data_IF_850613746751
#
_entry.id   IF_850613746751
#
_cell.length_a   1.000
_cell.length_b   1.000
_cell.length_c   1.000
_cell.angle_alpha   90.00
_cell.angle_beta   90.00
_cell.angle_gamma   90.00
#
_symmetry.space_group_name_H-M   'P 1'
#
loop_
_entity.id
_entity.type
_entity.pdbx_description
1 polymer ?
#
# COMPACT_ATOMS: atom_id res chain seq x y z
N UNK A 1 7.52 -11.80 -36.53
CA UNK A 1 8.40 -11.50 -35.67
C UNK A 1 8.62 -10.03 -34.75
N UNK A 2 8.13 -10.02 -33.97
CA UNK A 2 7.71 -9.01 -33.13
C UNK A 2 8.99 -9.05 -31.94
N UNK A 3 10.11 -8.18 -32.00
CA UNK A 3 10.83 -8.63 -31.12
C UNK A 3 11.21 -6.95 -29.99
N UNK A 4 9.87 -6.70 -29.53
CA UNK A 4 9.32 -5.82 -28.75
C UNK A 4 9.67 -6.18 -27.50
N UNK A 5 10.32 -4.74 -26.66
CA UNK A 5 10.66 -5.52 -25.37
C UNK A 5 9.67 -5.68 -24.56
N UNK A 6 9.82 -6.68 -23.59
CA UNK A 6 8.57 -7.72 -22.46
C UNK A 6 7.37 -6.17 -21.69
N UNK A 7 6.12 -6.26 -22.20
CA UNK A 7 5.62 -5.22 -21.77
C UNK A 7 5.38 -4.24 -20.50
N UNK A 8 6.80 -5.42 -19.92
CA UNK A 8 6.77 -5.39 -18.29
C UNK A 8 8.02 -4.13 -18.15
N UNK A 9 8.71 -4.33 -18.68
CA UNK A 9 9.84 -3.43 -18.89
C UNK A 9 9.37 -2.29 -19.77
N UNK A 10 8.82 -2.13 -20.59
CA UNK A 10 8.27 -0.53 -21.50
C UNK A 10 7.36 0.10 -19.83
N UNK A 11 6.44 -0.88 -18.90
CA UNK A 11 5.55 -0.38 -18.20
C UNK A 11 6.70 0.71 -16.83
N UNK A 12 7.69 -0.20 -16.56
CA UNK A 12 8.58 0.17 -15.42
C UNK A 12 9.19 1.35 -16.33
N UNK A 13 9.71 1.68 -16.94
CA UNK A 13 10.42 2.57 -17.99
C UNK A 13 9.53 3.70 -18.06
N UNK A 14 8.21 3.71 -18.77
CA UNK A 14 7.04 4.17 -18.58
C UNK A 14 6.63 5.26 -17.21
N UNK A 15 6.69 4.51 -16.16
CA UNK A 15 6.77 4.73 -15.35
C UNK A 15 7.51 5.53 -14.36
N UNK A 16 9.31 5.02 -14.89
CA UNK A 16 10.33 6.13 -14.52
C UNK A 16 10.06 7.63 -14.97
N UNK A 17 9.21 7.47 -16.12
CA UNK A 17 9.22 8.89 -17.13
C UNK A 17 8.55 10.08 -16.48
N UNK A 18 7.09 8.95 -15.83
CA UNK A 18 6.41 9.81 -15.09
C UNK A 18 6.33 10.77 -14.81
N UNK A 19 5.87 11.64 -14.76
CA UNK A 19 5.89 13.60 -13.68
C UNK A 19 4.84 13.91 -12.74
N UNK A 20 3.83 13.09 -13.21
CA UNK A 20 2.39 13.74 -12.35
C UNK A 20 1.98 12.83 -11.06
N UNK A 21 2.20 13.61 -10.20
CA UNK A 21 1.90 13.24 -8.39
C UNK A 21 0.53 12.57 -8.59
N UNK A 22 -0.61 13.30 -9.15
CA UNK A 22 -1.60 13.03 -9.33
C UNK A 22 -2.67 13.32 -11.06
N UNK A 23 -3.69 12.31 -11.27
CA UNK A 23 -4.19 12.72 -12.27
C UNK A 23 -6.26 12.79 -12.42
N UNK A 24 -6.70 13.54 -13.22
CA UNK A 24 -8.79 13.01 -13.10
C UNK A 24 -8.55 12.59 -14.22
N UNK A 25 -9.20 11.66 -14.37
CA UNK A 25 -9.66 10.86 -16.08
C UNK A 25 -10.82 10.50 -15.50
N UNK A 26 -12.14 10.44 -16.85
CA UNK A 26 -13.28 10.32 -16.57
C UNK A 26 -13.46 10.33 -15.32
N UNK A 27 -14.02 11.64 -14.71
CA UNK A 27 -13.95 11.54 -13.48
C UNK A 27 -13.81 11.10 -11.71
N UNK A 28 -12.80 9.99 -12.18
CA UNK A 28 -12.06 9.13 -11.25
C UNK A 28 -10.03 10.13 -10.86
N UNK A 29 -10.06 10.61 -9.69
CA UNK A 29 -8.53 11.28 -9.13
C UNK A 29 -8.10 9.95 -9.16
N UNK A 30 -6.78 9.89 -9.78
CA UNK A 30 -5.63 9.14 -9.51
C UNK A 30 -4.26 9.55 -8.85
N UNK A 31 -4.43 9.32 -7.17
CA UNK A 31 -3.00 9.78 -6.40
C UNK A 31 -1.87 8.66 -6.48
N UNK A 32 -1.04 9.04 -7.57
CA UNK A 32 0.27 8.33 -7.66
C UNK A 32 0.98 8.47 -6.21
N UNK A 33 1.61 9.66 -5.62
CA UNK A 33 1.81 10.03 -4.77
C UNK A 33 1.32 10.75 -3.32
N UNK A 34 1.31 9.85 -2.63
CA UNK A 34 0.69 10.05 -1.03
C UNK A 34 1.26 10.89 -0.13
N UNK A 35 0.56 11.86 0.26
CA UNK A 35 1.75 12.90 0.92
C UNK A 35 2.63 13.46 0.47
N UNK A 36 2.94 13.37 -0.85
CA UNK A 36 4.25 14.10 -1.35
C UNK A 36 5.43 12.96 -1.47
N UNK A 37 5.48 11.81 -0.88
CA UNK A 37 6.47 11.00 -0.22
C UNK A 37 6.63 9.79 -0.82
N UNK A 38 5.02 8.89 -0.72
CA UNK A 38 4.94 7.33 -0.75
C UNK A 38 4.48 7.35 -2.35
N UNK A 39 5.00 6.47 -3.34
CA UNK A 39 4.47 6.02 -4.83
C UNK A 39 3.61 5.00 -4.78
N UNK A 40 2.89 5.42 -4.91
CA UNK A 40 1.49 4.39 -5.32
C UNK A 40 1.55 3.76 -6.81
N UNK A 41 2.48 3.01 -6.76
CA UNK A 41 3.17 2.60 -8.39
C UNK A 41 2.07 1.57 -8.85
N UNK A 42 1.46 0.52 -8.37
CA UNK A 42 0.47 -0.25 -8.79
C UNK A 42 -0.93 0.79 -9.36
N UNK A 43 -0.97 1.99 -8.77
CA UNK A 43 -2.08 2.70 -9.11
C UNK A 43 -1.83 3.18 -10.33
N UNK A 44 -0.49 3.53 -10.40
CA UNK A 44 0.08 4.16 -11.83
C UNK A 44 0.30 3.06 -12.94
N UNK A 45 0.59 2.09 -12.89
CA UNK A 45 0.49 0.51 -13.27
C UNK A 45 -1.50 0.55 -14.04
N UNK A 46 -1.82 0.22 -12.91
CA UNK A 46 -3.11 0.10 -13.13
C UNK A 46 -3.96 1.03 -14.52
N UNK A 47 -3.04 2.29 -14.38
CA UNK A 47 -3.67 3.79 -14.66
C UNK A 47 -2.94 3.31 -16.70
N UNK A 48 -1.70 3.38 -16.37
CA UNK A 48 -1.16 3.04 -17.51
C UNK A 48 -1.46 1.25 -18.79
N UNK A 49 -1.74 0.84 -18.00
CA UNK A 49 -2.47 -0.59 -18.18
C UNK A 49 -3.47 -0.19 -18.96
N UNK A 50 -4.63 0.49 -18.38
CA UNK A 50 -6.01 1.40 -19.08
C UNK A 50 -5.91 1.83 -20.19
N UNK A 51 -4.73 2.55 -20.76
CA UNK A 51 -4.58 3.03 -22.13
C UNK A 51 -3.72 2.24 -23.65
N UNK A 52 -3.23 0.99 -22.57
CA UNK A 52 -2.59 -0.10 -23.76
C UNK A 52 -3.90 -1.00 -23.95
N UNK A 53 -5.08 -0.65 -25.00
CA UNK A 53 -5.72 -1.92 -25.97
C UNK A 53 -4.85 -3.37 -26.09
N UNK A 54 -5.31 -4.17 -26.23
CA UNK A 54 -4.73 -5.54 -26.50
C UNK A 54 -3.47 -5.79 -27.06
N UNK A 55 -2.24 -4.86 -25.90
CA UNK A 55 -0.96 -5.46 -25.69
C UNK A 55 -0.83 -6.17 -24.83
N UNK A 56 -1.66 -6.51 -24.02
CA UNK A 56 -1.69 -7.20 -22.77
C UNK A 56 -2.88 -7.99 -22.51
N UNK A 57 -2.85 -9.34 -22.69
CA UNK A 57 -4.13 -10.11 -22.05
C UNK A 57 -4.92 -9.69 -20.60
N UNK A 58 -5.88 -9.75 -20.19
CA UNK A 58 -6.74 -9.32 -19.47
C UNK A 58 -5.85 -10.47 -18.00
N UNK A 59 -5.72 -11.51 -18.01
CA UNK A 59 -5.04 -12.48 -17.21
C UNK A 59 -4.29 -12.08 -16.67
N UNK A 60 -3.09 -11.54 -17.57
CA UNK A 60 -1.79 -11.01 -17.13
C UNK A 60 -1.79 -9.95 -16.71
N UNK A 61 -2.57 -8.52 -17.03
CA UNK A 61 -2.92 -7.68 -16.53
C UNK A 61 -3.14 -7.68 -15.06
N UNK A 62 -4.75 -8.68 -14.65
CA UNK A 62 -4.93 -9.00 -13.73
C UNK A 62 -4.02 -9.52 -12.31
N UNK A 63 -3.46 -10.17 -13.18
CA UNK A 63 -2.58 -11.32 -12.12
C UNK A 63 -1.15 -10.28 -11.48
N UNK A 64 -0.53 -9.42 -12.60
CA UNK A 64 0.11 -8.73 -12.00
C UNK A 64 0.03 -7.42 -10.89
N UNK A 65 -1.21 -6.72 -11.37
CA UNK A 65 -2.21 -5.62 -10.59
C UNK A 65 -2.35 -6.23 -9.10
N UNK A 66 -2.98 -7.40 -9.20
CA UNK A 66 -3.77 -8.41 -8.14
C UNK A 66 -1.76 -8.84 -6.93
N UNK A 67 -1.29 -9.23 -7.87
CA UNK A 67 0.18 -9.40 -7.12
C UNK A 67 0.61 -8.47 -6.32
N UNK A 68 1.13 -7.29 -7.06
CA UNK A 68 1.51 -6.16 -6.89
C UNK A 68 3.07 -6.63 -6.20
N UNK A 69 3.70 -7.79 -7.22
CA UNK A 69 5.01 -8.10 -6.98
C UNK A 69 5.60 -7.11 -8.14
N UNK A 70 7.17 -7.45 -8.13
CA UNK A 70 7.57 -6.73 -8.75
C UNK A 70 7.95 -7.77 -10.20
N UNK A 71 7.64 -7.51 -11.60
CA UNK A 71 7.86 -8.67 -12.66
C UNK A 71 8.80 -10.00 -12.91
N UNK A 72 8.73 -10.98 -12.93
CA UNK A 72 9.78 -11.90 -12.58
C UNK A 72 11.05 -11.95 -13.53
N UNK A 73 10.63 -11.31 -14.62
CA UNK A 73 11.42 -10.77 -15.48
C UNK A 73 12.39 -9.44 -15.46
N UNK A 74 11.92 -9.22 -14.43
CA UNK A 74 12.94 -7.88 -13.71
C UNK A 74 13.46 -8.30 -12.68
N UNK A 75 14.84 -8.15 -11.93
CA UNK A 75 15.37 -8.10 -10.47
C UNK A 75 15.66 -6.66 -9.93
N UNK A 76 15.42 -6.75 -8.48
CA UNK A 76 15.38 -5.73 -7.85
C UNK A 76 16.30 -4.74 -8.37
N UNK A 77 17.76 -4.12 -9.08
CA UNK A 77 18.81 -3.63 -9.30
C UNK A 77 17.92 -3.03 -10.95
N UNK A 78 17.29 -4.50 -11.17
CA UNK A 78 16.83 -3.35 -12.84
C UNK A 78 15.42 -2.78 -12.11
N UNK A 79 14.70 -3.03 -11.81
CA UNK A 79 13.22 -2.38 -11.21
C UNK A 79 13.91 -0.92 -10.90
N UNK A 80 14.58 -1.03 -9.57
CA UNK A 80 15.27 0.47 -9.23
C UNK A 80 16.06 1.32 -10.41
N UNK A 81 16.75 0.79 -11.17
CA UNK A 81 17.35 1.28 -12.37
C UNK A 81 16.12 2.02 -13.37
N UNK A 82 15.06 1.09 -13.59
CA UNK A 82 14.32 1.69 -14.51
C UNK A 82 13.14 3.09 -14.32
N UNK A 83 13.15 2.96 -12.34
CA UNK A 83 12.12 4.05 -11.38
C UNK A 83 12.99 5.19 -11.40
N UNK A 84 14.34 5.06 -11.82
CA UNK A 84 15.50 6.20 -10.95
C UNK A 84 15.29 6.29 -9.27
N UNK A 85 16.44 6.77 -8.85
CA UNK A 85 16.83 6.81 -7.33
C UNK A 85 15.75 7.50 -6.24
N UNK A 86 15.01 8.26 -7.17
CA UNK A 86 13.72 9.55 -6.54
C UNK A 86 12.87 8.49 -5.97
N UNK A 87 12.06 8.32 -7.48
CA UNK A 87 10.86 7.13 -7.44
C UNK A 87 11.42 5.83 -6.93
N UNK A 88 12.58 5.09 -6.61
CA UNK A 88 12.50 3.96 -6.17
C UNK A 88 12.46 4.33 -4.75
N UNK A 89 12.79 5.34 -4.21
CA UNK A 89 13.03 5.67 -2.99
C UNK A 89 11.50 5.84 -1.84
N UNK A 90 10.89 6.89 -3.15
CA UNK A 90 8.99 6.71 -3.45
C UNK A 90 7.98 5.51 -3.06
N UNK A 91 9.05 4.79 -3.55
CA UNK A 91 8.38 3.42 -3.90
C UNK A 91 8.84 2.50 -2.52
N UNK A 92 9.84 2.77 -1.87
CA UNK A 92 10.44 2.14 -0.36
C UNK A 92 9.13 2.85 0.26
N UNK A 93 8.62 3.81 0.70
CA UNK A 93 7.66 4.55 1.65
C UNK A 93 6.81 4.18 1.23
N UNK A 94 6.53 3.90 0.36
CA UNK A 94 4.99 2.97 -0.20
C UNK A 94 4.97 1.28 0.54
N UNK A 95 5.92 0.62 -0.16
CA UNK A 95 6.16 -0.60 0.59
C UNK A 95 6.15 -0.33 2.00
N UNK A 96 7.08 0.31 2.56
CA UNK A 96 7.14 0.05 4.19
C UNK A 96 5.88 0.78 4.68
N UNK A 97 5.47 1.94 3.97
CA UNK A 97 4.71 2.97 4.84
C UNK A 97 3.42 2.58 4.50
N UNK A 98 2.74 2.06 3.59
CA UNK A 98 1.25 1.47 2.95
C UNK A 98 1.26 -0.26 3.47
N UNK A 99 1.83 -0.75 2.53
CA UNK A 99 2.06 -2.08 2.66
C UNK A 99 2.15 -2.48 3.78
N UNK A 100 3.04 -2.27 4.64
CA UNK A 100 3.36 -3.07 5.55
C UNK A 100 3.55 -2.45 6.89
N UNK A 101 2.38 -1.71 6.87
CA UNK A 101 1.62 -1.00 7.73
C UNK A 101 0.29 -2.12 7.66
N UNK A 102 -0.34 -2.09 6.82
CA UNK A 102 -1.63 -2.72 6.63
C UNK A 102 -1.66 -4.30 7.07
N UNK A 103 -0.31 -4.66 6.77
CA UNK A 103 0.22 -6.50 7.56
C UNK A 103 0.40 -6.11 9.14
N UNK A 104 1.07 -5.04 9.27
CA UNK A 104 1.12 -4.73 10.52
C UNK A 104 -0.43 -4.60 11.30
N UNK A 105 -0.92 -3.26 10.83
CA UNK A 105 -2.65 -4.09 11.36
C UNK A 105 -2.82 -5.22 11.57
N UNK A 106 -3.06 -5.54 10.13
CA UNK A 106 -4.08 -7.02 10.16
C UNK A 106 -3.16 -7.85 11.57
N UNK A 107 -2.37 -7.86 11.36
CA UNK A 107 -1.38 -8.76 12.76
C UNK A 107 -2.17 -8.35 14.41
N UNK A 108 -2.14 -7.11 14.34
CA UNK A 108 -2.59 -6.90 15.59
C UNK A 108 -4.05 -6.88 16.09
N UNK A 109 -5.18 -6.81 14.75
CA UNK A 109 -6.37 -7.08 14.87
C UNK A 109 -6.40 -8.86 15.00
N UNK A 110 -6.21 -9.50 14.74
CA UNK A 110 -6.03 -11.20 14.66
C UNK A 110 -5.51 -11.16 16.01
N UNK A 111 -4.45 -10.49 16.74
CA UNK A 111 -4.10 -10.84 17.84
C UNK A 111 -5.46 -10.38 19.14
N UNK A 112 -6.22 -9.71 18.75
CA UNK A 112 -7.25 -8.59 19.50
C UNK A 112 -7.96 -9.71 18.88
N UNK A 113 -8.43 -10.48 18.28
CA UNK A 113 -9.43 -11.43 17.66
C UNK A 113 -9.56 -12.61 18.79
N UNK A 114 -8.34 -13.07 18.48
CA UNK A 114 -7.44 -14.25 19.53
C UNK A 114 -8.19 -13.94 21.01
N UNK A 115 -7.73 -13.00 21.23
CA UNK A 115 -7.83 -12.41 22.59
C UNK A 115 -9.61 -12.78 23.22
N UNK A 116 -10.23 -11.83 22.37
CA UNK A 116 -11.62 -11.63 22.21
C UNK A 116 -12.68 -12.96 22.37
N UNK A 117 -11.95 -13.94 21.43
CA UNK A 117 -12.66 -15.58 21.22
C UNK A 117 -12.50 -16.24 22.27
N UNK A 118 -11.48 -16.08 22.93
CA UNK A 118 -10.90 -16.86 24.63
C UNK A 118 -11.96 -15.87 25.57
N UNK A 119 -12.36 -15.30 24.88
CA UNK A 119 -13.37 -14.18 26.29
C UNK A 119 -15.57 -13.92 25.77
N UNK A 120 -15.35 -14.83 24.62
CA UNK A 120 -16.57 -15.26 24.53
C UNK A 120 -17.66 -14.11 23.99
N UNK A 121 -16.58 -12.79 23.50
CA UNK A 121 -16.63 -11.55 23.08
C UNK A 121 -17.57 -11.92 21.39
N UNK A 122 -18.54 -10.63 21.11
CA UNK A 122 -19.06 -10.58 19.68
C UNK A 122 -18.01 -9.91 18.58
N UNK A 123 -17.79 -10.51 17.45
CA UNK A 123 -16.80 -9.96 16.63
C UNK A 123 -17.72 -8.63 16.08
N UNK A 124 -17.04 -7.36 16.95
CA UNK A 124 -17.66 -6.13 16.55
C UNK A 124 -16.36 -4.91 15.63
N UNK A 125 -16.83 -4.06 15.44
CA UNK A 125 -16.16 -2.49 15.37
C UNK A 125 -15.50 -1.96 16.45
N UNK A 126 -14.90 -2.87 17.56
CA UNK A 126 -14.70 -2.38 18.91
C UNK A 126 -12.98 -3.04 18.83
N UNK A 127 -13.24 -4.52 18.08
CA UNK A 127 -11.51 -5.14 17.71
C UNK A 127 -10.26 -4.04 16.86
N UNK A 128 -11.50 -3.63 16.07
CA UNK A 128 -10.55 -2.74 14.93
C UNK A 128 -10.20 -1.06 16.07
N UNK A 129 -10.88 -1.20 16.55
CA UNK A 129 -10.20 0.39 17.51
C UNK A 129 -9.34 -0.22 18.25
N UNK A 130 -9.84 -1.36 19.15
CA UNK A 130 -8.89 -2.23 20.27
C UNK A 130 -7.54 -1.79 19.07
N UNK A 131 -7.17 -2.95 18.57
CA UNK A 131 -6.02 -2.91 17.57
C UNK A 131 -5.50 -1.12 17.19
N UNK A 132 -5.90 -0.92 16.97
CA UNK A 132 -5.53 0.78 16.57
C UNK A 132 -5.34 1.40 17.73
N UNK A 133 -5.52 1.33 18.91
CA UNK A 133 -4.90 1.41 20.17
C UNK A 133 -4.05 1.34 20.26
N UNK A 134 -3.44 -0.40 19.70
CA UNK A 134 -2.59 -1.09 20.69
C UNK A 134 -1.10 -0.44 19.90
N UNK A 135 -1.26 0.00 17.90
CA UNK A 135 -0.60 0.04 17.42
C UNK A 135 -0.14 1.67 17.76
N UNK A 136 -1.10 2.52 17.74
CA UNK A 136 -1.12 4.47 17.77
C UNK A 136 -0.85 4.63 18.82
N UNK A 137 -1.75 4.06 19.74
CA UNK A 137 -2.08 4.69 21.17
C UNK A 137 -3.53 5.49 20.94
N UNK A 138 -4.37 5.37 20.22
CA UNK A 138 -5.32 5.73 19.62
C UNK A 138 -6.57 5.15 19.23
N UNK A 139 -7.77 5.20 19.19
CA UNK A 139 -8.85 4.60 18.29
C UNK A 139 -8.83 5.39 16.68
N UNK A 140 -8.93 3.98 15.96
CA UNK A 140 -9.41 4.27 14.62
C UNK A 140 -9.71 5.89 14.10
N UNK A 141 -11.08 5.63 14.92
CA UNK A 141 -11.79 6.87 14.98
C UNK A 141 -11.21 8.25 15.35
N UNK A 142 -10.51 8.03 16.16
CA UNK A 142 -9.86 9.46 16.19
C UNK A 142 -8.98 9.86 15.80
N UNK A 143 -7.41 8.94 15.26
CA UNK A 143 -6.72 9.06 14.40
C UNK A 143 -7.21 9.64 13.09
N UNK A 144 -8.23 9.06 12.89
CA UNK A 144 -8.85 9.60 11.28
C UNK A 144 -9.32 10.95 11.16
N UNK A 145 -10.68 11.63 12.56
CA UNK A 145 -10.74 12.67 12.58
C UNK A 145 -9.73 13.67 12.84
N UNK A 146 -7.64 13.16 13.11
CA UNK A 146 -6.91 13.94 12.90
C UNK A 146 -6.43 14.19 11.73
N UNK A 147 -6.38 13.14 11.11
CA UNK A 147 -5.95 12.57 9.65
C UNK A 147 -6.49 13.74 8.95
N UNK A 148 -8.02 13.59 8.71
CA UNK A 148 -8.93 14.69 7.84
C UNK A 148 -8.73 16.30 8.23
N UNK A 149 -8.59 16.65 9.78
CA UNK A 149 -8.02 17.77 9.97
C UNK A 149 -6.61 18.18 8.95
N UNK A 150 -5.49 17.62 9.62
CA UNK A 150 -4.39 17.57 9.17
C UNK A 150 -4.11 18.05 7.75
N UNK A 151 -4.60 17.28 7.20
CA UNK A 151 -5.05 17.09 5.51
C UNK A 151 -6.03 18.15 4.60
N UNK A 152 -6.58 18.65 5.66
CA UNK A 152 -7.77 19.36 5.41
C UNK A 152 -8.87 18.83 4.67
N UNK A 153 -8.94 17.29 4.60
CA UNK A 153 -9.98 16.33 3.98
C UNK A 153 -11.47 16.74 4.17
N UNK A 154 -12.52 17.10 3.53
CA UNK A 154 -14.04 17.27 3.77
C UNK A 154 -14.10 16.04 4.44
N UNK A 155 -14.78 16.09 5.93
CA UNK A 155 -15.17 14.91 6.70
C UNK A 155 -16.75 14.35 6.42
N UNK A 156 -17.36 15.27 5.59
CA UNK A 156 -18.62 14.62 4.82
C UNK A 156 -18.33 13.67 3.73
N UNK A 157 -17.43 14.20 2.82
CA UNK A 157 -17.70 12.77 1.50
C UNK A 157 -16.50 11.55 1.87
N UNK A 158 -17.20 10.73 1.05
CA UNK A 158 -17.37 9.28 1.51
C UNK A 158 -15.35 9.43 0.97
N UNK A 159 -14.56 8.41 2.43
CA UNK A 159 -13.37 7.87 1.66
C UNK A 159 -12.97 7.23 0.20
N UNK A 160 -12.20 7.92 -0.16
CA UNK A 160 -11.49 6.83 -1.63
C UNK A 160 -10.92 6.10 -1.36
N UNK A 161 -10.53 4.72 -1.69
CA UNK A 161 -9.07 3.91 -1.78
C UNK A 161 -7.92 4.69 -1.39
N UNK A 162 -7.58 6.01 -2.41
CA UNK A 162 -6.61 6.45 -2.12
C UNK A 162 -6.45 7.31 -0.73
N UNK A 163 -7.59 7.81 -0.49
CA UNK A 163 -7.66 8.60 1.09
C UNK A 163 -7.11 7.19 1.76
N UNK A 164 -7.81 6.20 1.81
CA UNK A 164 -7.01 5.10 3.11
C UNK A 164 -5.80 5.26 2.50
N UNK A 165 -5.42 4.83 1.75
CA UNK A 165 -3.76 4.56 1.55
C UNK A 165 -3.36 5.85 2.09
N UNK A 166 -3.20 6.72 1.74
CA UNK A 166 -2.99 7.92 2.49
C UNK A 166 -2.75 8.38 3.94
N UNK A 167 -4.07 7.49 4.27
CA UNK A 167 -4.48 7.68 6.01
C UNK A 167 -3.39 6.12 6.34
N UNK A 168 -3.70 5.37 5.76
CA UNK A 168 -2.15 4.68 6.25
C UNK A 168 -0.90 4.81 6.46
N UNK A 169 -0.23 5.63 5.06
CA UNK A 169 1.08 6.20 5.66
C UNK A 169 1.11 7.44 6.29
N UNK A 170 0.19 8.35 6.79
CA UNK A 170 -0.03 8.74 7.84
C UNK A 170 0.18 8.32 9.09
N UNK A 171 -0.34 6.93 9.27
CA UNK A 171 -0.28 6.26 10.62
C UNK A 171 0.87 5.68 10.72
N UNK A 172 1.82 5.54 9.51
CA UNK A 172 3.21 4.56 9.33
C UNK A 172 4.25 6.06 9.96
N UNK A 173 3.68 7.50 9.66
CA UNK A 173 5.00 8.39 9.84
C UNK A 173 4.62 8.69 11.18
N UNK A 174 3.28 8.41 11.93
CA UNK A 174 3.24 8.86 13.53
C UNK A 174 3.66 7.34 14.12
N UNK A 175 3.30 6.45 13.91
CA UNK A 175 4.47 5.29 14.68
C UNK A 175 5.25 5.71 14.56
N UNK A 176 6.40 5.54 13.82
CA UNK A 176 8.00 5.65 13.39
C UNK A 176 8.10 6.38 14.84
N UNK A 177 7.68 7.66 14.88
CA UNK A 177 7.68 8.95 15.84
C UNK A 177 7.09 8.72 17.20
N UNK A 178 6.23 7.68 17.19
CA UNK A 178 5.86 7.07 18.72
C UNK A 178 6.18 6.29 19.43
N UNK A 179 7.11 5.21 18.74
CA UNK A 179 8.03 4.52 19.69
C UNK A 179 9.49 4.48 19.33
N UNK A 180 10.04 3.66 20.06
CA UNK A 180 11.19 3.81 20.59
C UNK A 180 11.88 2.43 19.17
N UNK A 181 12.95 2.45 18.45
CA UNK A 181 13.53 2.20 17.48
C UNK A 181 13.62 0.65 17.82
N UNK A 182 13.27 0.06 19.10
CA UNK A 182 13.78 -1.73 19.21
C UNK A 182 11.81 -1.96 19.02
N UNK A 183 11.66 -1.01 19.53
CA UNK A 183 9.60 -1.52 19.08
C UNK A 183 9.61 -1.03 17.62
N UNK A 184 9.88 -0.65 17.08
CA UNK A 184 9.65 -0.06 15.59
C UNK A 184 10.18 -1.62 14.57
N UNK A 185 11.15 -1.67 14.98
CA UNK A 185 12.07 -3.04 14.14
C UNK A 185 11.55 -4.35 14.76
N UNK A 186 10.86 -4.35 15.80
CA UNK A 186 10.34 -5.84 16.02
C UNK A 186 8.88 -5.68 15.05
N UNK A 187 7.92 -4.46 15.39
CA UNK A 187 6.78 -4.27 14.70
C UNK A 187 7.03 -4.72 13.09
N UNK A 188 8.49 -4.04 12.45
CA UNK A 188 8.38 -3.96 11.52
C UNK A 188 8.46 -5.50 10.99
N UNK A 189 9.32 -6.66 11.94
CA UNK A 189 9.64 -7.84 11.30
C UNK A 189 8.30 -8.88 11.73
N UNK A 190 7.46 -8.02 12.50
CA UNK A 190 6.25 -8.81 12.83
C UNK A 190 5.26 -9.03 11.38
N UNK A 191 5.35 -7.65 10.58
CA UNK A 191 4.53 -7.16 9.73
C UNK A 191 5.27 -8.39 8.03
N UNK A 192 6.67 -7.96 8.13
CA UNK A 192 6.98 -8.99 7.21
C UNK A 192 6.93 -10.44 7.11
N UNK A 193 7.06 -10.92 8.36
CA UNK A 193 6.48 -12.26 8.82
C UNK A 193 4.82 -12.81 8.10
N UNK A 194 4.32 -11.72 7.97
CA UNK A 194 2.67 -11.76 7.71
C UNK A 194 2.92 -11.52 6.42
N UNK A 195 3.08 -10.62 6.20
CA UNK A 195 3.33 -10.43 4.64
C UNK A 195 3.67 -11.87 3.54
N UNK A 196 4.54 -11.88 4.48
CA UNK A 196 5.42 -13.30 3.79
C UNK A 196 4.09 -14.76 3.32
N UNK A 197 3.64 -14.97 4.78
CA UNK A 197 2.55 -15.79 4.58
C UNK A 197 1.82 -15.15 4.05
N UNK A 198 0.83 -14.27 3.72
CA UNK A 198 0.04 -14.21 2.75
C UNK A 198 0.52 -14.12 1.39
N UNK A 199 1.78 -14.27 0.80
CA UNK A 199 1.90 -14.14 -0.24
C UNK A 199 2.01 -16.06 -0.68
N UNK A 200 2.81 -16.15 0.48
CA UNK A 200 2.90 -18.13 0.01
C UNK A 200 1.23 -18.43 0.11
N UNK A 201 0.31 -18.58 0.63
CA UNK A 201 -1.03 -18.31 0.76
C UNK A 201 -2.13 -18.29 -0.82
N UNK A 202 -1.34 -17.06 -1.31
CA UNK A 202 -1.69 -16.54 -2.73
C UNK A 202 -1.14 -17.62 -3.77
N UNK A 203 -0.27 -17.60 -4.03
CA UNK A 203 0.50 -18.86 -5.01
C UNK A 203 0.02 -20.23 -4.51
N UNK A 204 -0.69 -20.46 -4.08
CA UNK A 204 -1.67 -21.94 -3.69
C UNK A 204 -3.20 -21.96 -4.09
N UNK A 205 -3.43 -21.04 -4.61
CA UNK A 205 -5.25 -20.80 -5.04
C UNK A 205 -4.61 -20.48 -6.70
#
# INVERSE_FOLDING_TARGET
>A
MATGTPWQRALLEAMGRWTLPEETIDGRRYRYLLLGEAFDWILLAERLCADVDGAISLEEKERFLFSGQIPDTVDEDQFRYFLGPSKYRAYMNFRYGVVLEEALQLVSEEEVRKQHTSRSYSESDELIEEAYTQIYQKPRSELLKTFQQETKKDRRRNLTLSDLKEFTYWLHKRRINLWDPARVASDTRKAIRRLELLEVGNQVK
#
